data_IF_438465302239
#
_entry.id   IF_438465302239
#
_cell.length_a   1.000
_cell.length_b   1.000
_cell.length_c   1.000
_cell.angle_alpha   90.00
_cell.angle_beta   90.00
_cell.angle_gamma   90.00
#
_symmetry.space_group_name_H-M   'P 1'
#
loop_
_entity.id
_entity.type
_entity.pdbx_description
1 polymer ?
#
# COMPACT_ATOMS: atom_id res chain seq x y z
N UNK A 1 -61.07 24.55 -10.71
CA UNK A 1 -61.64 23.31 -11.13
C UNK A 1 -60.85 22.27 -10.02
N UNK A 2 -59.36 22.41 -10.57
CA UNK A 2 -58.28 21.20 -10.22
C UNK A 2 -58.22 21.73 -8.41
N UNK A 3 -57.82 22.82 -7.70
CA UNK A 3 -58.35 23.11 -6.61
C UNK A 3 -59.87 23.07 -6.09
N UNK A 4 -60.50 22.63 -6.75
CA UNK A 4 -61.87 22.40 -5.87
C UNK A 4 -62.17 20.79 -5.60
N UNK A 5 -61.35 20.03 -6.38
CA UNK A 5 -61.43 18.65 -6.34
C UNK A 5 -60.19 18.05 -5.08
N UNK A 6 -59.29 19.01 -5.13
CA UNK A 6 -58.14 18.32 -4.10
C UNK A 6 -58.71 18.80 -2.57
N UNK A 7 -59.72 20.37 -2.84
CA UNK A 7 -60.22 20.80 -1.23
C UNK A 7 -60.93 19.43 -0.86
N UNK A 8 -62.66 19.14 -1.81
CA UNK A 8 -62.88 18.26 -1.54
C UNK A 8 -62.56 16.68 -1.33
N UNK A 9 -61.16 16.66 -1.97
CA UNK A 9 -60.46 15.01 -1.32
C UNK A 9 -60.21 15.36 0.34
N UNK A 10 -59.52 16.58 0.60
CA UNK A 10 -59.08 16.82 1.95
C UNK A 10 -60.50 16.43 2.97
N UNK A 11 -61.44 17.52 2.46
CA UNK A 11 -62.61 17.37 2.97
C UNK A 11 -62.80 15.74 3.58
N UNK A 12 -63.02 14.90 2.67
CA UNK A 12 -63.63 13.88 2.81
C UNK A 12 -62.57 12.88 3.39
N UNK A 13 -60.98 12.53 3.07
CA UNK A 13 -60.04 12.32 3.89
C UNK A 13 -60.41 12.72 5.43
N UNK A 14 -60.48 14.11 6.03
CA UNK A 14 -60.56 13.97 7.08
C UNK A 14 -61.68 13.68 7.91
N UNK A 15 -63.08 13.20 7.51
CA UNK A 15 -63.81 12.93 7.99
C UNK A 15 -63.48 11.19 7.84
N UNK A 16 -62.80 10.65 7.06
CA UNK A 16 -62.61 9.34 6.89
C UNK A 16 -61.60 8.89 8.24
N UNK A 17 -60.61 9.65 8.52
CA UNK A 17 -59.71 9.95 9.41
C UNK A 17 -60.84 9.64 10.62
N UNK A 18 -61.20 10.53 10.98
CA UNK A 18 -62.18 11.18 12.22
C UNK A 18 -63.17 9.41 12.62
N UNK A 19 -63.20 8.84 11.57
CA UNK A 19 -64.15 7.67 11.59
C UNK A 19 -63.33 6.17 11.58
N UNK A 20 -61.96 6.62 11.96
CA UNK A 20 -60.92 5.33 11.60
C UNK A 20 -60.68 4.35 10.37
N UNK A 21 -61.64 5.33 9.75
CA UNK A 21 -61.12 4.62 8.26
C UNK A 21 -59.94 4.96 6.97
N UNK A 22 -58.63 4.50 7.80
CA UNK A 22 -57.36 5.77 8.05
C UNK A 22 -57.27 4.95 6.47
N UNK A 23 -56.97 4.04 6.30
CA UNK A 23 -56.62 3.15 5.05
C UNK A 23 -57.25 3.79 3.69
N UNK A 24 -58.49 4.20 3.64
CA UNK A 24 -59.37 5.18 2.59
C UNK A 24 -58.93 5.97 2.80
N UNK A 25 -58.88 6.83 3.42
CA UNK A 25 -58.19 8.21 3.56
C UNK A 25 -56.88 8.28 2.91
N UNK A 26 -55.99 7.32 3.07
CA UNK A 26 -54.82 7.11 2.17
C UNK A 26 -55.04 7.37 1.10
N UNK A 27 -55.87 6.45 0.29
CA UNK A 27 -55.87 5.90 -0.95
C UNK A 27 -56.37 7.14 -1.84
N UNK A 28 -57.17 8.12 -1.13
CA UNK A 28 -58.28 9.40 -1.66
C UNK A 28 -57.15 10.19 -2.10
N UNK A 29 -56.77 10.35 -0.75
CA UNK A 29 -55.20 11.47 -0.75
C UNK A 29 -54.20 11.13 -1.59
N UNK A 30 -53.94 10.21 -2.57
CA UNK A 30 -52.85 9.42 -3.16
C UNK A 30 -53.01 9.35 -4.02
N UNK A 31 -55.05 9.33 -4.95
CA UNK A 31 -55.16 9.41 -5.53
C UNK A 31 -55.86 11.01 -6.29
N UNK A 32 -55.18 12.17 -4.95
CA UNK A 32 -55.61 13.42 -4.98
C UNK A 32 -54.40 14.11 -5.57
N UNK A 33 -53.49 13.70 -4.99
CA UNK A 33 -52.48 14.44 -4.80
C UNK A 33 -50.91 13.57 -4.06
N UNK A 34 -50.36 12.31 -5.37
CA UNK A 34 -49.40 11.25 -5.42
C UNK A 34 -48.35 11.95 -4.72
N UNK A 35 -47.80 12.68 -4.84
CA UNK A 35 -46.57 13.35 -3.85
C UNK A 35 -46.67 13.98 -2.78
N UNK A 36 -47.55 13.83 -2.10
CA UNK A 36 -48.15 14.65 -0.94
C UNK A 36 -47.16 16.26 -1.24
N UNK A 37 -47.60 16.79 -1.83
CA UNK A 37 -46.82 18.21 -2.39
C UNK A 37 -47.42 19.20 -1.67
N UNK A 38 -49.00 19.32 -1.69
CA UNK A 38 -49.76 19.95 -0.42
C UNK A 38 -49.50 19.87 0.76
N UNK A 39 -49.42 21.46 1.72
CA UNK A 39 -49.04 21.44 3.28
C UNK A 39 -50.30 20.32 3.46
N UNK A 40 -51.58 20.74 3.26
CA UNK A 40 -52.98 19.92 3.96
C UNK A 40 -52.74 18.26 3.52
N UNK A 41 -52.35 17.79 2.17
CA UNK A 41 -52.21 16.61 1.79
C UNK A 41 -51.11 16.20 3.06
N UNK A 42 -49.98 16.18 3.05
CA UNK A 42 -49.06 15.86 3.98
C UNK A 42 -49.51 15.76 5.51
N UNK A 43 -50.38 17.13 6.07
CA UNK A 43 -50.96 16.33 7.04
C UNK A 43 -51.66 15.57 7.19
N UNK A 44 -52.95 15.58 6.50
CA UNK A 44 -53.83 14.29 6.08
C UNK A 44 -53.02 13.02 6.30
N UNK A 45 -52.31 12.85 5.14
CA UNK A 45 -51.53 11.34 5.24
C UNK A 45 -50.28 11.28 6.20
N UNK A 46 -50.36 11.88 6.82
CA UNK A 46 -49.66 11.93 8.24
C UNK A 46 -49.99 11.40 9.17
N UNK A 47 -51.33 12.16 9.54
CA UNK A 47 -52.58 11.68 10.72
C UNK A 47 -52.95 10.51 10.73
N UNK A 48 -53.09 10.25 9.21
CA UNK A 48 -54.16 8.83 8.74
C UNK A 48 -52.37 7.44 9.31
N UNK A 49 -51.55 7.86 8.97
CA UNK A 49 -50.65 7.12 8.69
C UNK A 49 -50.24 6.76 10.03
N UNK A 50 -50.13 7.56 11.26
CA UNK A 50 -49.86 7.50 12.92
C UNK A 50 -50.84 6.89 13.32
N UNK A 51 -52.00 6.64 12.91
CA UNK A 51 -53.17 6.08 13.17
C UNK A 51 -53.51 5.03 12.98
N UNK A 52 -53.05 4.65 11.75
CA UNK A 52 -51.90 3.30 11.42
C UNK A 52 -51.41 3.24 12.22
N UNK A 53 -50.29 3.55 12.30
CA UNK A 53 -48.74 3.33 13.28
C UNK A 53 -49.37 2.71 14.66
N UNK A 54 -50.78 3.61 15.50
CA UNK A 54 -51.02 3.09 16.86
C UNK A 54 -51.66 1.71 16.48
N UNK A 55 -52.51 1.21 15.43
CA UNK A 55 -53.26 -0.15 15.72
C UNK A 55 -52.41 -0.83 15.42
N UNK A 56 -51.01 -0.89 14.43
CA UNK A 56 -49.98 -2.20 14.34
C UNK A 56 -49.18 -2.32 14.69
N UNK A 57 -48.88 -1.20 16.01
CA UNK A 57 -47.44 -1.15 16.49
C UNK A 57 -46.32 -0.67 15.76
N UNK A 58 -46.36 -0.25 14.16
CA UNK A 58 -45.14 -0.60 13.23
C UNK A 58 -44.32 0.65 13.47
N UNK A 59 -43.02 0.32 13.87
CA UNK A 59 -42.25 1.65 13.96
C UNK A 59 -42.02 2.12 12.59
N UNK A 60 -41.81 1.36 11.67
CA UNK A 60 -42.04 2.23 10.19
C UNK A 60 -43.09 3.25 10.01
N UNK A 61 -44.40 3.01 10.27
CA UNK A 61 -45.22 3.80 9.73
C UNK A 61 -45.05 4.76 10.96
N UNK A 62 -44.84 4.97 11.85
CA UNK A 62 -44.59 6.04 12.76
C UNK A 62 -43.34 7.19 12.50
N UNK A 63 -42.17 6.48 11.86
CA UNK A 63 -41.52 6.59 10.62
C UNK A 63 -41.79 8.05 10.01
N UNK A 64 -42.48 7.14 8.79
CA UNK A 64 -43.50 7.87 8.21
C UNK A 64 -44.23 8.70 8.24
N UNK A 65 -45.38 8.62 9.39
CA UNK A 65 -46.11 9.88 10.05
C UNK A 65 -44.94 11.28 10.23
N UNK A 66 -43.94 10.87 11.34
CA UNK A 66 -43.09 11.61 11.76
C UNK A 66 -42.79 12.77 10.21
N UNK A 67 -42.65 11.95 9.24
CA UNK A 67 -41.60 12.35 7.84
C UNK A 67 -43.12 13.70 7.59
N UNK A 68 -44.37 12.90 7.48
CA UNK A 68 -45.35 13.82 6.62
C UNK A 68 -45.96 14.90 7.74
N UNK A 69 -45.59 14.63 8.41
CA UNK A 69 -46.35 15.57 9.54
C UNK A 69 -45.17 16.89 9.65
N UNK A 70 -43.90 16.74 9.99
CA UNK A 70 -42.84 17.46 9.61
C UNK A 70 -42.78 18.70 8.44
N UNK A 71 -42.83 17.51 7.48
CA UNK A 71 -43.19 18.09 5.58
C UNK A 71 -44.16 19.47 5.84
N UNK A 72 -44.90 19.19 5.86
CA UNK A 72 -46.69 19.53 6.54
C UNK A 72 -46.26 21.08 7.03
N UNK A 73 -45.91 20.77 8.23
CA UNK A 73 -45.06 21.87 9.16
C UNK A 73 -44.16 23.21 9.01
N UNK A 74 -43.17 22.39 7.92
CA UNK A 74 -42.37 23.00 7.32
C UNK A 74 -42.84 24.02 6.24
N UNK A 75 -43.58 23.21 5.43
CA UNK A 75 -44.04 24.11 4.06
C UNK A 75 -45.19 25.05 4.68
N UNK A 76 -46.45 24.80 5.95
CA UNK A 76 -46.57 25.96 5.93
C UNK A 76 -46.80 25.93 8.10
N UNK A 77 -46.02 26.90 8.27
CA UNK A 77 -45.46 27.58 9.75
C UNK A 77 -46.46 27.70 10.34
N UNK A 78 -47.35 28.35 9.52
CA UNK A 78 -48.43 29.18 9.82
C UNK A 78 -49.75 27.94 10.23
N UNK A 79 -49.63 26.54 10.00
CA UNK A 79 -50.59 25.73 10.60
C UNK A 79 -50.15 25.16 11.85
N UNK A 80 -50.71 26.14 12.89
CA UNK A 80 -50.28 25.45 13.69
C UNK A 80 -50.60 23.75 14.63
N UNK A 81 -51.87 23.06 13.48
CA UNK A 81 -52.79 22.20 13.68
C UNK A 81 -51.30 20.85 13.04
N UNK A 82 -50.80 20.99 11.78
CA UNK A 82 -49.59 19.92 11.94
C UNK A 82 -48.47 20.32 12.51
N UNK A 83 -47.87 21.64 13.19
CA UNK A 83 -47.14 21.42 14.41
C UNK A 83 -47.02 21.07 15.62
N UNK A 84 -48.78 20.87 16.07
CA UNK A 84 -49.24 20.30 17.32
C UNK A 84 -49.30 18.60 17.30
N UNK A 85 -49.51 18.23 15.63
CA UNK A 85 -49.99 16.81 15.80
C UNK A 85 -48.63 16.31 15.74
N UNK A 86 -47.24 17.05 15.00
CA UNK A 86 -45.81 16.52 14.97
C UNK A 86 -45.52 16.52 16.21
N UNK A 87 -45.79 16.97 17.00
CA UNK A 87 -44.79 17.24 18.55
C UNK A 87 -45.62 16.45 19.47
N UNK A 88 -46.93 16.09 19.18
CA UNK A 88 -47.32 14.75 19.59
C UNK A 88 -46.95 13.55 19.91
N UNK A 89 -47.15 13.52 18.28
CA UNK A 89 -46.57 12.12 17.62
C UNK A 89 -44.96 11.76 18.41
N UNK A 90 -43.93 12.72 18.10
CA UNK A 90 -42.53 12.95 18.60
C UNK A 90 -42.69 12.29 19.90
N UNK A 91 -43.76 12.76 20.67
CA UNK A 91 -43.75 12.84 22.00
C UNK A 91 -43.77 10.97 22.27
N UNK A 92 -45.26 10.96 21.76
CA UNK A 92 -45.69 9.08 21.57
C UNK A 92 -44.21 8.41 21.49
N UNK A 93 -43.40 8.71 20.28
CA UNK A 93 -42.89 7.77 19.75
C UNK A 93 -41.40 7.99 20.76
N UNK A 94 -41.43 9.19 21.65
CA UNK A 94 -40.30 8.96 22.14
C UNK A 94 -40.50 8.04 23.33
N UNK A 95 -41.43 8.15 23.95
CA UNK A 95 -42.22 6.95 25.14
C UNK A 95 -42.23 5.61 24.78
N UNK A 96 -42.72 5.20 23.31
CA UNK A 96 -42.59 3.99 23.35
C UNK A 96 -41.03 3.89 22.73
N UNK A 97 -39.43 4.72 22.70
CA UNK A 97 -38.67 4.21 22.30
C UNK A 97 -38.14 4.17 20.36
N UNK A 98 -39.30 5.00 19.84
CA UNK A 98 -38.58 4.83 18.69
C UNK A 98 -38.12 6.17 17.93
N UNK A 99 -36.76 5.89 17.49
CA UNK A 99 -36.71 7.18 16.41
C UNK A 99 -37.05 7.60 15.67
N UNK A 100 -36.78 8.99 15.48
CA UNK A 100 -37.41 9.81 14.29
C UNK A 100 -36.72 9.08 13.01
N UNK A 101 -35.37 9.14 13.00
CA UNK A 101 -34.26 8.28 12.19
C UNK A 101 -34.02 7.22 12.77
N UNK A 102 -33.65 6.63 11.40
CA UNK A 102 -32.70 5.01 11.35
C UNK A 102 -31.13 5.66 11.34
N UNK A 103 -30.72 6.83 11.02
CA UNK A 103 -29.36 6.82 11.35
C UNK A 103 -28.83 7.59 12.74
N UNK A 104 -28.41 6.65 13.45
CA UNK A 104 -27.41 7.19 14.42
C UNK A 104 -27.26 8.98 14.61
N UNK A 105 -27.84 9.35 15.33
CA UNK A 105 -27.25 10.80 15.60
C UNK A 105 -25.55 10.93 16.04
N UNK A 106 -25.01 11.84 15.22
CA UNK A 106 -23.41 11.63 15.17
C UNK A 106 -22.96 12.38 16.77
N UNK A 107 -24.08 13.43 16.85
CA UNK A 107 -23.90 14.25 18.33
C UNK A 107 -25.47 14.42 19.22
N UNK A 108 -25.23 14.60 20.51
CA UNK A 108 -26.05 14.50 21.08
C UNK A 108 -25.69 15.55 22.31
N UNK A 109 -26.23 16.60 22.62
CA UNK A 109 -25.99 17.50 23.43
C UNK A 109 -24.86 17.74 23.74
N UNK A 110 -24.41 18.90 22.17
CA UNK A 110 -22.76 19.05 22.33
C UNK A 110 -21.34 17.83 22.30
N UNK A 111 -21.99 16.62 23.04
CA UNK A 111 -20.57 15.96 23.02
C UNK A 111 -21.31 14.50 21.95
N UNK A 112 -20.19 13.78 21.11
CA UNK A 112 -20.28 12.85 20.45
C UNK A 112 -20.96 11.66 20.82
N UNK A 113 -21.91 11.30 20.21
CA UNK A 113 -22.66 10.01 20.34
C UNK A 113 -21.27 8.44 19.79
N UNK A 114 -21.81 7.74 20.29
CA UNK A 114 -21.01 6.14 20.35
C UNK A 114 -20.65 6.02 18.76
N UNK A 115 -21.90 6.35 18.08
CA UNK A 115 -21.80 6.43 17.00
C UNK A 115 -21.13 7.53 15.64
N UNK A 116 -20.91 8.53 16.43
CA UNK A 116 -20.43 9.71 16.07
C UNK A 116 -18.73 9.66 16.02
N UNK A 117 -18.16 8.95 17.49
CA UNK A 117 -17.16 8.77 17.72
C UNK A 117 -16.65 7.51 16.68
N UNK A 118 -17.62 6.39 16.38
CA UNK A 118 -16.59 5.40 14.85
C UNK A 118 -16.84 6.30 13.98
N UNK A 119 -17.74 7.10 13.46
CA UNK A 119 -17.86 7.55 12.11
C UNK A 119 -16.52 8.78 12.07
N UNK A 120 -16.42 9.25 13.35
CA UNK A 120 -14.70 9.96 13.44
C UNK A 120 -13.68 9.23 13.37
N UNK A 121 -13.67 8.26 14.38
CA UNK A 121 -12.22 7.42 13.91
C UNK A 121 -11.88 6.81 12.57
N UNK A 122 -13.38 6.22 11.37
CA UNK A 122 -13.74 5.79 10.49
C UNK A 122 -12.65 6.91 9.69
N UNK A 123 -13.37 8.48 9.53
CA UNK A 123 -12.64 9.28 9.03
C UNK A 123 -11.10 9.26 9.23
N UNK A 124 -11.30 9.54 10.41
CA UNK A 124 -9.55 9.21 10.31
C UNK A 124 -8.50 8.63 9.88
N UNK A 125 -8.90 7.39 9.98
CA UNK A 125 -8.36 6.60 9.55
C UNK A 125 -8.35 6.44 7.66
N UNK A 126 -9.36 6.88 7.14
CA UNK A 126 -9.61 7.18 6.20
C UNK A 126 -8.76 8.61 5.35
N UNK A 127 -7.77 9.71 6.07
CA UNK A 127 -7.48 10.68 5.97
C UNK A 127 -6.00 10.02 5.95
N UNK A 128 -5.79 9.41 7.18
CA UNK A 128 -4.59 9.11 7.62
C UNK A 128 -4.26 8.07 5.97
N UNK A 129 -4.82 7.02 5.20
CA UNK A 129 -5.37 6.32 4.53
C UNK A 129 -4.71 7.12 3.10
N UNK A 130 -5.15 8.03 3.07
CA UNK A 130 -4.95 9.43 1.64
C UNK A 130 -3.54 9.97 2.07
N UNK A 131 -3.36 10.61 2.89
CA UNK A 131 -1.82 10.93 3.46
C UNK A 131 -0.64 10.09 3.20
N UNK A 132 -1.31 8.25 3.44
CA UNK A 132 -0.23 7.40 3.09
C UNK A 132 -0.01 7.37 1.81
N UNK A 133 -1.08 7.59 0.93
CA UNK A 133 -1.36 7.21 -0.74
C UNK A 133 -0.77 8.16 -1.15
N UNK A 134 -0.56 9.53 -0.25
CA UNK A 134 -0.36 10.72 -1.03
C UNK A 134 1.18 10.97 -1.48
N UNK A 135 1.74 10.09 -0.21
CA UNK A 135 3.12 10.31 -0.39
C UNK A 135 4.01 9.39 -0.54
N UNK A 136 3.31 8.41 -1.12
CA UNK A 136 3.85 7.36 -1.55
C UNK A 136 4.22 7.84 -2.87
N UNK A 137 5.80 8.46 -3.21
CA UNK A 137 6.40 8.52 -4.14
C UNK A 137 6.64 7.21 -5.39
N UNK A 138 6.31 7.33 -6.74
CA UNK A 138 6.87 6.00 -7.64
C UNK A 138 8.25 5.95 -7.20
N UNK A 139 8.89 4.98 -6.73
CA UNK A 139 10.32 4.99 -6.40
C UNK A 139 10.70 4.07 -7.98
N UNK A 140 11.64 4.66 -8.77
CA UNK A 140 12.48 4.38 -10.05
C UNK A 140 13.71 2.99 -9.14
N UNK A 141 13.31 2.21 -9.69
CA UNK A 141 14.55 1.20 -9.40
C UNK A 141 15.27 0.62 -10.55
N UNK A 142 16.76 0.29 -10.31
CA UNK A 142 17.18 0.30 -11.11
C UNK A 142 17.57 -1.52 -11.10
N UNK A 143 17.51 -2.12 -12.44
CA UNK A 143 17.92 -3.45 -12.80
C UNK A 143 18.87 -3.94 -12.85
N UNK A 144 19.76 -5.21 -12.97
CA UNK A 144 20.51 -5.36 -13.12
C UNK A 144 21.02 -6.74 -13.78
N UNK A 145 20.58 -7.59 -15.06
CA UNK A 145 20.92 -8.90 -15.44
C UNK A 145 22.41 -9.77 -15.44
N UNK A 146 22.33 -10.41 -14.64
CA UNK A 146 24.11 -11.59 -14.77
C UNK A 146 23.56 -12.60 -15.76
N UNK A 147 23.85 -12.89 -16.70
CA UNK A 147 23.74 -14.53 -17.06
C UNK A 147 25.24 -15.20 -16.87
N UNK A 148 24.57 -16.31 -16.23
CA UNK A 148 25.65 -17.13 -15.34
C UNK A 148 25.69 -18.33 -16.16
N UNK A 149 26.92 -19.00 -16.12
CA UNK A 149 27.31 -20.59 -17.06
C UNK A 149 27.30 -20.94 -15.65
N UNK A 150 27.21 -22.76 -15.43
CA UNK A 150 28.58 -23.55 -13.87
C UNK A 150 27.55 -24.94 -14.66
N UNK A 151 29.04 -25.80 -14.06
CA UNK A 151 28.45 -27.22 -14.41
C UNK A 151 27.81 -27.93 -13.16
N UNK A 152 26.76 -28.03 -13.46
CA UNK A 152 25.62 -29.01 -12.15
C UNK A 152 25.29 -30.39 -13.06
N UNK A 153 25.82 -31.49 -11.91
CA UNK A 153 25.45 -32.91 -12.66
C UNK A 153 26.10 -33.46 -13.63
N UNK A 154 27.27 -32.65 -14.31
CA UNK A 154 27.94 -32.68 -15.10
C UNK A 154 27.70 -32.06 -17.02
N UNK A 155 26.19 -31.44 -16.72
CA UNK A 155 25.72 -30.69 -18.19
C UNK A 155 25.99 -29.33 -17.18
N UNK A 156 26.51 -28.27 -18.63
CA UNK A 156 26.67 -27.24 -18.37
C UNK A 156 24.93 -26.22 -18.53
N UNK A 157 24.38 -25.50 -16.98
CA UNK A 157 23.50 -24.64 -17.04
C UNK A 157 23.86 -23.12 -17.56
N UNK A 158 22.65 -22.71 -18.41
CA UNK A 158 22.70 -21.28 -18.46
C UNK A 158 21.88 -20.72 -18.36
N UNK A 159 21.78 -19.81 -16.69
CA UNK A 159 20.60 -18.67 -16.50
C UNK A 159 20.95 -17.48 -16.05
N UNK A 160 19.66 -16.88 -16.18
CA UNK A 160 20.05 -15.65 -15.68
C UNK A 160 18.90 -15.48 -14.38
N UNK A 161 20.37 -14.59 -13.46
CA UNK A 161 19.78 -13.82 -12.25
C UNK A 161 19.57 -12.60 -12.73
N UNK A 162 18.13 -12.10 -11.91
CA UNK A 162 17.71 -10.40 -12.05
C UNK A 162 18.31 -9.95 -10.57
N UNK A 163 18.97 -8.98 -10.47
CA UNK A 163 18.73 -8.00 -9.31
C UNK A 163 18.28 -6.87 -9.36
N UNK A 164 17.62 -5.97 -8.40
CA UNK A 164 16.95 -5.06 -8.05
C UNK A 164 18.13 -4.32 -6.99
N UNK A 165 18.80 -3.43 -7.56
CA UNK A 165 19.66 -2.36 -6.77
C UNK A 165 18.74 -1.03 -5.95
N UNK A 166 19.38 -1.31 -3.95
CA UNK A 166 19.13 -0.49 -3.36
C UNK A 166 19.69 1.04 -3.35
N UNK A 167 19.14 2.05 -4.78
CA UNK A 167 19.44 3.17 -4.99
C UNK A 167 19.53 4.08 -3.71
N UNK A 168 17.84 3.59 -3.19
CA UNK A 168 17.89 5.30 -1.74
C UNK A 168 18.37 4.46 -0.58
N UNK A 169 19.26 3.06 -0.41
CA UNK A 169 19.88 3.19 0.92
C UNK A 169 21.15 2.86 0.51
N UNK A 170 21.73 2.79 -0.04
CA UNK A 170 22.97 2.14 -0.78
C UNK A 170 23.89 3.19 -2.05
N UNK A 171 23.33 4.39 -2.07
CA UNK A 171 23.90 4.98 -3.13
C UNK A 171 24.78 5.03 -4.01
N UNK A 172 26.04 4.60 -3.64
CA UNK A 172 27.25 4.92 -3.55
C UNK A 172 27.82 3.48 -4.36
N UNK A 173 27.28 2.48 -3.55
CA UNK A 173 27.47 0.95 -3.93
C UNK A 173 26.50 0.61 -5.53
N UNK A 174 25.29 0.84 -5.34
CA UNK A 174 24.60 0.66 -6.25
C UNK A 174 24.83 1.58 -7.78
N UNK A 175 25.12 3.09 -7.45
CA UNK A 175 25.91 3.74 -8.89
C UNK A 175 27.08 3.15 -9.34
N UNK A 176 28.19 2.53 -8.41
CA UNK A 176 29.25 1.82 -9.06
C UNK A 176 29.26 0.35 -9.54
N UNK A 177 28.22 -0.41 -8.79
CA UNK A 177 27.81 -1.86 -9.71
C UNK A 177 27.59 -1.48 -10.73
N UNK A 178 26.28 -0.40 -10.90
CA UNK A 178 25.72 -0.02 -12.38
C UNK A 178 26.69 0.02 -13.21
N UNK A 179 27.65 1.26 -13.08
CA UNK A 179 29.04 1.30 -13.78
C UNK A 179 29.91 0.46 -14.09
N UNK A 180 29.74 -0.80 -13.26
CA UNK A 180 30.51 -1.70 -13.83
C UNK A 180 30.21 -2.32 -14.73
N UNK A 181 28.98 -2.86 -14.11
CA UNK A 181 28.08 -3.39 -15.46
C UNK A 181 27.84 -3.27 -16.79
N UNK A 182 27.72 -1.33 -17.19
CA UNK A 182 27.38 -0.69 -18.16
C UNK A 182 28.45 -0.25 -19.12
N UNK A 183 29.76 -0.92 -18.35
CA UNK A 183 31.60 -0.97 -18.78
C UNK A 183 31.55 -2.20 -19.44
N UNK A 184 31.04 -2.98 -18.68
CA UNK A 184 31.15 -4.53 -19.26
C UNK A 184 32.28 -5.34 -18.46
N UNK A 185 32.46 -4.51 -17.22
CA UNK A 185 33.72 -4.89 -16.13
C UNK A 185 33.31 -6.53 -15.80
N UNK A 186 32.44 -7.12 -15.83
CA UNK A 186 32.03 -8.54 -15.05
C UNK A 186 31.88 -9.48 -16.60
N UNK A 187 31.67 -9.24 -17.31
CA UNK A 187 31.60 -9.82 -18.62
C UNK A 187 32.75 -11.11 -18.69
N UNK A 188 32.33 -12.47 -18.80
CA UNK A 188 33.46 -13.72 -18.50
C UNK A 188 34.45 -13.75 -17.20
N UNK A 189 33.82 -12.49 -15.96
CA UNK A 189 34.48 -12.66 -14.64
C UNK A 189 34.02 -14.31 -14.35
N UNK A 190 34.79 -14.82 -13.21
CA UNK A 190 34.64 -15.64 -12.22
C UNK A 190 33.43 -15.61 -10.88
N UNK A 191 32.93 -16.29 -10.06
CA UNK A 191 33.12 -17.10 -8.97
C UNK A 191 34.36 -17.85 -8.17
N UNK A 192 35.12 -17.24 -8.03
CA UNK A 192 36.55 -17.13 -7.45
C UNK A 192 36.45 -18.10 -6.22
N UNK A 193 34.86 -17.49 -5.34
CA UNK A 193 34.85 -18.51 -4.00
C UNK A 193 32.88 -18.81 -3.95
N UNK A 194 33.15 -20.04 -3.17
CA UNK A 194 31.80 -20.33 -3.16
C UNK A 194 31.87 -21.19 -2.12
N UNK A 195 31.16 -20.79 -1.08
CA UNK A 195 30.58 -21.81 0.27
C UNK A 195 29.36 -21.91 0.58
N UNK A 196 28.67 -23.36 0.34
CA UNK A 196 27.26 -23.72 0.67
C UNK A 196 26.66 -23.38 2.22
N UNK A 197 25.36 -22.84 2.01
CA UNK A 197 25.03 -22.44 3.32
C UNK A 197 25.51 -20.86 3.35
N UNK A 198 26.27 -20.59 2.41
CA UNK A 198 26.88 -19.38 2.89
C UNK A 198 26.73 -17.95 2.11
N UNK A 199 27.39 -18.23 0.82
CA UNK A 199 27.90 -17.21 0.13
C UNK A 199 28.46 -17.70 -1.19
N UNK A 200 28.25 -16.87 -2.57
CA UNK A 200 29.11 -16.88 -3.99
C UNK A 200 29.44 -15.25 -4.05
N UNK A 201 30.90 -15.57 -4.49
CA UNK A 201 31.57 -14.39 -3.85
C UNK A 201 32.35 -14.04 -5.41
N UNK A 202 31.91 -12.78 -6.72
CA UNK A 202 32.96 -12.78 -7.43
C UNK A 202 32.97 -11.23 -7.58
N UNK A 203 33.45 -10.64 -8.97
CA UNK A 203 33.44 -9.76 -9.20
C UNK A 203 34.78 -8.76 -9.54
N UNK A 204 35.73 -10.01 -9.31
CA UNK A 204 37.30 -9.25 -9.48
C UNK A 204 37.45 -9.68 -11.21
N UNK A 205 37.23 -8.30 -11.48
CA UNK A 205 37.21 -7.85 -13.07
C UNK A 205 38.76 -8.09 -13.40
N UNK A 206 40.10 -7.84 -12.31
CA UNK A 206 41.21 -7.43 -12.96
C UNK A 206 42.19 -9.17 -12.48
N UNK A 207 41.84 -9.35 -11.13
CA UNK A 207 43.06 -10.66 -11.41
C UNK A 207 42.02 -12.08 -11.27
N UNK A 208 40.42 -12.09 -11.34
CA UNK A 208 39.92 -13.15 -11.12
C UNK A 208 39.83 -14.39 -9.90
N UNK A 209 40.87 -13.89 -9.19
CA UNK A 209 41.14 -14.83 -7.74
C UNK A 209 40.64 -14.55 -6.34
N UNK A 210 40.03 -13.10 -6.27
CA UNK A 210 40.15 -12.22 -5.38
C UNK A 210 40.74 -11.51 -4.74
N UNK A 211 41.81 -11.37 -5.29
CA UNK A 211 42.68 -10.38 -5.10
C UNK A 211 42.98 -8.86 -5.83
N UNK A 212 42.19 -9.22 -7.23
CA UNK A 212 41.96 -7.63 -7.57
C UNK A 212 40.54 -6.84 -7.69
N UNK A 213 40.19 -6.08 -8.27
CA UNK A 213 38.74 -5.48 -8.34
C UNK A 213 39.19 -4.20 -7.60
N UNK A 214 38.22 -2.97 -8.23
CA UNK A 214 38.27 -1.56 -7.89
C UNK A 214 37.06 -0.96 -7.86
N UNK A 215 36.55 0.28 -7.39
CA UNK A 215 35.79 0.97 -7.92
C UNK A 215 35.76 1.61 -8.92
N UNK A 216 35.23 1.90 -9.59
CA UNK A 216 35.24 3.42 -11.39
C UNK A 216 34.75 4.26 -11.04
N UNK A 217 34.09 4.45 -9.63
CA UNK A 217 33.02 5.49 -9.51
C UNK A 217 33.88 5.94 -7.88
N UNK A 218 34.31 7.31 -8.67
CA UNK A 218 34.94 8.32 -7.25
C UNK A 218 33.92 8.15 -6.06
N UNK A 219 34.21 7.82 -4.84
CA UNK A 219 33.25 7.97 -4.13
C UNK A 219 34.27 8.53 -2.02
N UNK A 220 35.17 9.08 -2.79
CA UNK A 220 35.96 9.63 -1.47
C UNK A 220 36.96 8.98 -0.72
N UNK A 221 37.51 8.06 -1.84
CA UNK A 221 38.30 7.07 -0.77
C UNK A 221 39.48 6.23 -1.59
N UNK A 222 40.56 6.09 -1.03
CA UNK A 222 41.74 5.42 -1.56
C UNK A 222 42.29 4.26 -0.79
N UNK A 223 42.30 3.12 -1.14
CA UNK A 223 42.63 2.19 -0.28
C UNK A 223 41.84 2.15 0.97
N UNK A 224 40.72 2.38 1.26
CA UNK A 224 39.97 3.09 2.31
C UNK A 224 40.26 3.86 3.24
N UNK A 225 41.00 5.06 2.78
CA UNK A 225 41.79 6.11 3.07
C UNK A 225 40.58 6.99 2.45
N UNK A 226 40.29 8.19 3.45
CA UNK A 226 39.59 9.13 3.03
C UNK A 226 39.99 9.73 2.51
N UNK A 227 39.58 10.64 1.10
CA UNK A 227 40.55 11.79 0.23
C UNK A 227 39.55 12.99 -0.37
N UNK A 228 39.95 13.88 -0.63
CA UNK A 228 39.04 14.90 -0.56
C UNK A 228 38.84 14.67 -2.31
N UNK A 229 40.12 14.62 -2.87
CA UNK A 229 39.86 14.83 -4.65
C UNK A 229 40.37 13.91 -5.03
N UNK A 230 39.95 13.01 -6.10
CA UNK A 230 40.41 11.59 -7.23
C UNK A 230 42.05 11.81 -7.26
N UNK A 231 42.23 13.19 -7.98
CA UNK A 231 43.66 13.09 -7.72
C UNK A 231 44.63 12.82 -7.06
N UNK A 232 44.01 12.50 -5.89
CA UNK A 232 45.11 12.95 -4.51
C UNK A 232 45.21 10.96 -4.43
N UNK A 233 44.32 10.12 -5.42
CA UNK A 233 44.64 8.96 -5.62
C UNK A 233 45.80 8.27 -6.40
N UNK A 234 46.48 7.67 -6.27
CA UNK A 234 48.28 7.64 -7.65
C UNK A 234 47.44 6.95 -8.11
N UNK A 235 46.18 5.97 -8.22
CA UNK A 235 46.19 5.19 -9.66
C UNK A 235 44.37 4.97 -9.45
N UNK A 236 43.44 4.93 -10.35
CA UNK A 236 41.71 4.58 -10.32
C UNK A 236 41.98 3.35 -9.60
N UNK A 237 43.26 2.26 -10.07
CA UNK A 237 42.86 1.02 -9.07
C UNK A 237 42.72 0.71 -7.81
N UNK A 238 43.06 2.13 -7.07
CA UNK A 238 43.23 1.96 -5.45
C UNK A 238 41.76 2.71 -4.99
N UNK A 239 40.97 2.95 -6.11
CA UNK A 239 39.24 3.54 -5.86
C UNK A 239 38.36 2.41 -4.74
N UNK A 240 38.58 3.08 -3.84
CA UNK A 240 37.55 2.23 -3.13
C UNK A 240 36.31 2.90 -2.46
N UNK A 241 34.87 2.24 -2.02
CA UNK A 241 33.47 2.75 -1.75
C UNK A 241 33.92 2.76 -0.21
N UNK A 242 33.21 4.24 0.23
CA UNK A 242 32.46 4.32 1.77
C UNK A 242 32.02 3.17 2.14
N UNK A 243 31.73 2.83 3.24
CA UNK A 243 30.63 1.47 3.72
C UNK A 243 29.19 2.70 3.93
N UNK A 244 28.29 1.85 3.35
CA UNK A 244 26.86 2.29 3.76
C UNK A 244 26.11 0.89 4.58
N UNK A 245 26.73 0.45 5.45
CA UNK A 245 26.74 -0.61 6.22
C UNK A 245 25.58 -0.83 6.89
N UNK A 246 25.03 0.99 7.46
CA UNK A 246 24.43 1.00 8.21
C UNK A 246 22.58 1.56 8.01
N UNK A 247 22.47 0.80 6.55
CA UNK A 247 21.39 1.24 5.72
C UNK A 247 20.51 0.87 6.33
N UNK A 248 19.89 0.03 7.29
CA UNK A 248 18.93 -0.85 7.67
C UNK A 248 19.08 -2.04 7.39
N UNK A 249 19.69 -2.35 5.97
CA UNK A 249 19.67 -4.08 5.30
C UNK A 249 20.25 -4.84 6.02
N UNK A 250 19.75 -6.22 6.15
CA UNK A 250 20.54 -7.13 6.79
C UNK A 250 20.93 -8.10 5.94
N UNK A 251 21.44 -9.36 5.83
CA UNK A 251 21.93 -9.93 4.87
C UNK A 251 20.90 -11.78 5.24
N UNK A 252 19.96 -11.17 4.42
CA UNK A 252 18.63 -12.37 4.31
C UNK A 252 19.21 -13.02 3.01
N UNK A 253 18.59 -14.14 2.89
CA UNK A 253 18.44 -14.79 1.44
C UNK A 253 17.85 -13.59 0.44
N UNK A 254 18.84 -14.03 -0.32
CA UNK A 254 18.38 -13.71 -2.19
C UNK A 254 19.34 -12.27 -2.12
N UNK A 255 20.17 -11.68 -1.06
CA UNK A 255 20.64 -10.43 -1.45
C UNK A 255 22.05 -10.41 -2.07
N UNK A 256 22.34 -9.35 -2.56
CA UNK A 256 23.81 -8.80 -3.16
C UNK A 256 24.75 -8.27 -2.02
N UNK A 257 25.52 -8.24 -1.96
CA UNK A 257 26.28 -7.72 -0.56
C UNK A 257 27.66 -7.36 -1.05
N UNK A 258 28.06 -6.17 -0.73
CA UNK A 258 29.51 -5.46 -1.08
C UNK A 258 30.35 -6.75 -0.23
N UNK A 259 31.76 -7.37 -1.08
CA UNK A 259 32.68 -7.90 -0.65
C UNK A 259 34.04 -6.74 -0.32
N UNK A 260 34.41 -7.03 0.93
CA UNK A 260 35.93 -6.13 1.48
C UNK A 260 36.40 -6.34 2.37
N UNK A 261 37.79 -6.11 2.29
CA UNK A 261 38.48 -6.64 3.18
C UNK A 261 38.26 -6.32 5.32
N UNK A 262 39.08 -6.60 5.88
CA UNK A 262 38.71 -6.11 7.32
C UNK A 262 38.61 -4.69 7.94
N UNK A 263 39.38 -4.04 7.18
CA UNK A 263 39.21 -2.19 7.26
C UNK A 263 38.11 -1.75 6.88
N UNK A 264 37.67 -0.50 7.21
CA UNK A 264 36.64 -0.18 7.03
C UNK A 264 36.76 0.49 5.31
N UNK A 265 35.59 0.41 4.47
CA UNK A 265 35.89 1.44 3.22
C UNK A 265 36.93 1.27 2.26
N UNK A 266 36.31 -0.62 2.17
CA UNK A 266 37.79 -1.28 1.38
C UNK A 266 37.19 -1.97 0.30
N UNK A 267 35.77 -1.52 0.11
CA UNK A 267 35.08 -2.23 -0.68
C UNK A 267 35.13 -1.41 -2.21
N UNK A 268 34.75 -2.39 -3.26
CA UNK A 268 35.70 -1.68 -4.66
C UNK A 268 34.67 -2.30 -5.64
N UNK A 269 34.70 -3.59 -6.36
CA UNK A 269 33.97 -4.51 -7.75
C UNK A 269 33.73 -5.71 -7.20
N UNK A 270 34.02 -6.23 -5.86
CA UNK A 270 33.67 -7.65 -5.73
C UNK A 270 32.79 -7.47 -4.77
N UNK A 271 31.87 -8.69 -5.03
CA UNK A 271 30.24 -8.45 -4.63
C UNK A 271 30.35 -10.24 -4.17
N UNK A 272 28.84 -10.39 -3.34
CA UNK A 272 28.53 -12.08 -3.00
C UNK A 272 27.11 -11.54 -2.97
N UNK A 273 26.64 -12.66 -3.36
CA UNK A 273 25.05 -12.78 -3.58
C UNK A 273 24.75 -14.51 -2.26
N UNK A 274 23.69 -14.16 -1.58
CA UNK A 274 23.23 -15.20 -0.50
C UNK A 274 22.44 -15.91 -1.03
N UNK A 275 22.97 -17.00 -1.23
CA UNK A 275 21.34 -18.06 -1.25
C UNK A 275 20.50 -18.08 -0.48
N UNK A 276 19.20 -18.92 -1.19
CA UNK A 276 18.17 -18.93 -0.48
C UNK A 276 17.89 -19.42 0.74
N UNK A 277 18.84 -20.66 1.40
CA UNK A 277 19.13 -21.38 2.20
C UNK A 277 19.91 -20.60 3.09
N UNK A 278 20.94 -19.80 2.88
CA UNK A 278 21.77 -18.63 4.01
C UNK A 278 21.01 -17.32 4.65
N UNK A 279 21.42 -17.55 5.93
CA UNK A 279 21.46 -16.14 6.10
C UNK A 279 22.54 -15.92 7.35
N UNK A 280 23.67 -14.98 6.81
CA UNK A 280 24.88 -14.55 7.33
C UNK A 280 24.91 -13.40 8.19
N UNK A 281 24.26 -13.38 8.79
CA UNK A 281 23.75 -12.54 10.38
C UNK A 281 25.04 -11.64 10.86
N UNK A 282 25.84 -12.23 10.66
CA UNK A 282 27.19 -11.59 11.61
C UNK A 282 28.28 -10.82 10.53
N UNK A 283 27.39 -10.91 9.39
CA UNK A 283 27.87 -9.85 8.29
C UNK A 283 27.16 -8.11 8.49
N UNK A 284 26.08 -8.37 9.33
CA UNK A 284 25.08 -7.18 9.50
C UNK A 284 25.77 -6.19 10.15
N UNK A 285 25.98 -4.55 9.91
CA UNK A 285 26.36 -3.55 10.04
C UNK A 285 27.38 -3.89 9.57
N UNK A 286 28.41 -4.79 8.82
CA UNK A 286 29.71 -5.10 8.11
C UNK A 286 30.13 -5.31 7.08
N UNK A 287 29.06 -5.69 6.42
CA UNK A 287 29.74 -5.37 4.88
C UNK A 287 28.24 -4.96 4.23
N UNK A 288 27.82 -3.96 3.39
CA UNK A 288 27.03 -3.07 2.78
C UNK A 288 25.80 -3.87 1.81
N UNK A 289 24.82 -4.22 2.09
CA UNK A 289 23.47 -4.79 1.35
C UNK A 289 23.46 -3.66 0.43
N UNK A 290 23.41 -4.00 -0.72
CA UNK A 290 23.35 -3.00 -2.28
C UNK A 290 21.96 -3.52 -2.96
N UNK A 291 21.42 -4.30 -2.54
CA UNK A 291 20.15 -4.99 -3.54
C UNK A 291 19.86 -6.54 -3.30
N UNK A 292 19.17 -6.44 -3.85
CA UNK A 292 18.59 -8.33 -3.79
C UNK A 292 18.49 -8.35 -4.99
N UNK A 293 18.00 -10.27 -5.16
CA UNK A 293 17.83 -10.72 -6.25
C UNK A 293 16.04 -10.70 -6.55
N UNK A 294 15.58 -10.45 -7.65
CA UNK A 294 14.58 -10.67 -7.64
C UNK A 294 13.90 -11.56 -8.74
N UNK A 295 14.54 -12.22 -9.26
CA UNK A 295 14.35 -13.89 -9.93
C UNK A 295 15.95 -14.42 -9.72
N UNK A 296 15.79 -15.76 -10.13
CA UNK A 296 16.80 -16.27 -10.24
C UNK A 296 18.01 -16.79 -9.06
N UNK A 297 17.39 -16.78 -7.68
CA UNK A 297 17.83 -16.91 -6.50
C UNK A 297 18.24 -18.17 -6.62
N UNK A 298 16.93 -19.40 -7.10
CA UNK A 298 17.78 -20.97 -6.73
C UNK A 298 18.87 -21.47 -7.61
N UNK A 299 19.19 -20.55 -8.84
CA UNK A 299 20.07 -20.84 -9.50
C UNK A 299 21.38 -20.05 -8.82
N UNK A 300 21.41 -19.31 -7.87
CA UNK A 300 22.32 -19.23 -6.96
C UNK A 300 22.62 -19.97 -5.61
N UNK A 301 21.50 -20.63 -5.16
CA UNK A 301 21.60 -21.54 -4.51
C UNK A 301 22.02 -23.27 -5.17
N UNK A 302 21.98 -23.27 -6.25
CA UNK A 302 22.44 -24.58 -7.05
C UNK A 302 24.07 -23.98 -7.21
N UNK A 303 24.25 -23.00 -7.64
CA UNK A 303 25.39 -22.75 -7.78
C UNK A 303 26.66 -22.64 -6.09
N UNK A 304 25.74 -22.43 -5.26
CA UNK A 304 26.64 -22.09 -3.69
C UNK A 304 26.99 -23.67 -4.11
N UNK A 305 26.23 -25.01 -3.96
CA UNK A 305 26.45 -26.49 -3.62
C UNK A 305 27.68 -26.77 -4.88
N UNK A 306 27.93 -26.31 -5.84
CA UNK A 306 28.96 -26.82 -7.08
C UNK A 306 29.95 -27.48 -5.94
N UNK A 307 30.95 -28.58 -6.72
CA UNK A 307 32.20 -29.25 -6.19
C UNK A 307 33.33 -28.01 -5.89
N UNK A 308 33.52 -28.07 -4.83
CA UNK A 308 35.03 -27.03 -4.65
C UNK A 308 36.12 -27.63 -4.40
N UNK A 309 37.48 -27.02 -4.75
CA UNK A 309 38.71 -27.58 -4.25
C UNK A 309 39.18 -26.01 -3.68
N UNK A 310 40.51 -26.63 -3.99
CA UNK A 310 41.93 -25.34 -3.45
C UNK A 310 42.27 -24.93 -2.14
N UNK A 311 43.07 -24.56 -1.22
CA UNK A 311 43.74 -24.51 -0.09
C UNK A 311 42.43 -24.02 0.93
N UNK A 312 41.24 -23.37 0.47
CA UNK A 312 40.53 -23.36 1.29
C UNK A 312 39.29 -23.66 1.30
N UNK A 313 39.18 -25.16 0.34
CA UNK A 313 37.51 -25.75 0.35
C UNK A 313 36.60 -24.93 -0.57
N UNK A 314 37.02 -23.49 -1.40
CA UNK A 314 36.19 -22.53 -1.57
C UNK A 314 36.30 -22.56 -3.04
N UNK A 315 37.34 -22.91 -3.94
CA UNK A 315 37.22 -22.72 -5.69
C UNK A 315 36.18 -23.46 -5.86
N UNK A 316 35.54 -23.02 -6.94
CA UNK A 316 34.68 -23.92 -8.01
C UNK A 316 35.92 -24.86 -8.95
N UNK A 317 35.85 -26.40 -8.83
CA UNK A 317 36.23 -27.18 -9.41
C UNK A 317 36.16 -26.62 -10.45
N UNK A 318 34.78 -26.78 -11.39
CA UNK A 318 34.38 -26.58 -12.76
C UNK A 318 34.44 -24.43 -12.61
N UNK A 319 35.00 -23.73 -13.73
CA UNK A 319 34.10 -22.49 -13.23
C UNK A 319 32.82 -21.96 -13.38
N UNK A 320 32.55 -21.28 -12.66
CA UNK A 320 31.10 -20.88 -12.51
C UNK A 320 31.32 -19.11 -13.18
N UNK A 321 31.23 -19.06 -13.88
CA UNK A 321 30.97 -17.68 -15.14
C UNK A 321 30.36 -16.73 -14.86
N UNK A 322 30.28 -15.50 -14.88
CA UNK A 322 29.43 -14.28 -15.08
C UNK A 322 29.55 -13.93 -17.24
N UNK A 323 28.88 -14.84 -17.56
CA UNK A 323 29.03 -14.60 -19.22
C UNK A 323 29.00 -13.08 -19.96
N UNK A 324 27.78 -12.50 -19.44
CA UNK A 324 27.15 -11.18 -19.72
C UNK A 324 26.71 -10.67 -18.51
N UNK A 325 26.79 -9.12 -18.49
CA UNK A 325 25.97 -8.48 -17.51
C UNK A 325 24.94 -7.66 -18.20
N UNK A 326 23.89 -7.31 -17.80
CA UNK A 326 22.90 -5.82 -18.60
C UNK A 326 22.51 -5.34 -17.73
N UNK A 327 22.41 -3.53 -17.99
CA UNK A 327 21.76 -2.93 -16.93
C UNK A 327 20.04 -2.90 -17.71
N UNK A 328 18.97 -3.02 -17.16
CA UNK A 328 18.00 -3.19 -17.71
C UNK A 328 17.03 -2.01 -17.91
N UNK A 329 17.69 -0.90 -16.82
CA UNK A 329 17.05 0.53 -17.03
C UNK A 329 15.68 0.55 -15.77
N UNK A 330 15.24 1.96 -15.41
CA UNK A 330 14.33 2.41 -14.20
C UNK A 330 12.97 1.51 -14.77
N UNK A 331 12.84 0.39 -13.64
CA UNK A 331 11.51 0.25 -13.77
C UNK A 331 10.85 0.98 -12.42
N UNK A 332 9.86 1.82 -12.94
CA UNK A 332 8.48 2.82 -12.21
C UNK A 332 7.76 1.62 -11.80
N UNK A 333 8.19 1.11 -10.40
CA UNK A 333 6.63 0.81 -9.91
C UNK A 333 5.41 1.43 -9.25
N UNK A 334 4.69 1.41 -10.12
CA UNK A 334 3.64 2.29 -9.55
C UNK A 334 2.81 1.73 -8.70
N UNK A 335 2.65 2.04 -7.04
CA UNK A 335 1.56 1.48 -6.38
C UNK A 335 0.53 1.46 -7.31
N UNK A 336 -0.02 -0.36 -6.61
CA UNK A 336 -1.46 -0.71 -7.67
C UNK A 336 -2.22 0.37 -7.50
N UNK A 337 -2.75 0.82 -6.69
CA UNK A 337 -3.89 2.17 -6.43
C UNK A 337 -3.53 3.28 -7.71
N UNK A 338 -3.09 3.67 -8.57
CA UNK A 338 -2.11 4.49 -10.08
C UNK A 338 -1.92 3.86 -10.58
N UNK A 339 -3.32 2.60 -11.04
CA UNK A 339 -3.25 2.02 -12.24
C UNK A 339 -4.61 2.35 -12.44
N UNK A 340 -5.32 3.44 -12.18
CA UNK A 340 -6.71 4.30 -12.55
C UNK A 340 -6.68 5.42 -12.37
#
# INVERSE_FOLDING_TARGET
>A
MADDALSAAWEKAAMDITKGKNEGALQLLRAADPQAAEPMTARLVGEATWNIAKSTESKSDYRKAAMFLREASKKNPKDKKSSSLYNKLLNEMQEKRISETVIPRMFNNGGPTLAGIVAMFGAFLLILGMITIANSESTTRDYVELSLSWTENGAIQNETVSIELYTDDAPAHSENFKQLVLAGKFDGTKFHRVIDDFMIQGGDFTNGDGTGGHAIVWDGYCDGQAMENSSDCSSITRWTLGDEADNGRIHTPCVISMAKTSPPHTGGSQFFLVPEDSTPDHLDGVHTVFGKISSGCDHVTAISQVAVSGPQGSTPVNDVTIESTAFIGQVETKPWYKFW
#
